data_IF_748926784980
#
_entry.id   IF_748926784980
#
_cell.length_a   1.000
_cell.length_b   1.000
_cell.length_c   1.000
_cell.angle_alpha   90.00
_cell.angle_beta   90.00
_cell.angle_gamma   90.00
#
_symmetry.space_group_name_H-M   'P 1'
#
loop_
_entity.id
_entity.type
_entity.pdbx_description
1 polymer ?
#
# COMPACT_ATOMS: atom_id res chain seq x y z
N UNK A 1 -6.16 11.61 -10.80
CA UNK A 1 -7.13 10.88 -9.93
C UNK A 1 -8.14 10.68 -9.77
N UNK A 2 -8.50 9.76 -9.64
CA UNK A 2 -10.05 8.87 -10.07
C UNK A 2 -10.61 8.46 -8.64
N UNK A 3 -11.80 8.40 -8.17
CA UNK A 3 -12.10 8.10 -7.43
C UNK A 3 -12.35 6.64 -7.09
N UNK A 4 -11.80 5.80 -8.40
CA UNK A 4 -12.15 4.66 -8.73
C UNK A 4 -10.40 3.86 -8.07
N UNK A 5 -9.43 5.21 -7.75
CA UNK A 5 -8.00 4.79 -7.77
C UNK A 5 -8.10 4.90 -5.94
N UNK A 6 -8.64 5.29 -5.54
CA UNK A 6 -8.88 6.02 -4.44
C UNK A 6 -9.82 4.56 -3.65
N UNK A 7 -10.73 4.06 -3.83
CA UNK A 7 -11.42 3.15 -3.78
C UNK A 7 -10.41 1.89 -3.74
N UNK A 8 -9.99 1.34 -5.14
CA UNK A 8 -8.56 0.69 -5.03
C UNK A 8 -7.73 0.47 -4.17
N UNK A 9 -6.88 1.73 -3.93
CA UNK A 9 -6.22 2.14 -2.86
C UNK A 9 -6.52 1.48 -1.85
N UNK A 10 -7.97 1.92 -1.05
CA UNK A 10 -8.20 1.69 0.70
C UNK A 10 -9.08 0.75 0.75
N UNK A 11 -9.87 -0.25 -0.21
CA UNK A 11 -10.33 -0.90 0.20
C UNK A 11 -9.41 -2.63 -0.19
N UNK A 12 -8.00 -2.55 -0.88
CA UNK A 12 -6.84 -3.25 -0.26
C UNK A 12 -5.88 -3.13 1.05
N UNK A 13 -6.22 -1.28 1.32
CA UNK A 13 -5.22 -1.14 2.37
C UNK A 13 -5.51 -1.60 3.96
N UNK A 14 -7.27 -1.17 3.90
CA UNK A 14 -7.75 -1.31 4.88
C UNK A 14 -7.85 -3.23 5.34
N UNK A 15 -7.95 -3.89 4.51
CA UNK A 15 -7.91 -5.03 4.10
C UNK A 15 -6.53 -5.92 4.96
N UNK A 16 -6.08 -5.96 6.14
CA UNK A 16 -4.78 -5.83 6.43
C UNK A 16 -4.49 -8.13 5.66
N UNK A 17 -5.87 -8.19 5.77
CA UNK A 17 -5.18 -9.90 5.70
C UNK A 17 -5.01 -10.09 4.31
N UNK A 18 -4.72 -9.07 3.23
CA UNK A 18 -4.31 -9.30 2.01
C UNK A 18 -2.97 -8.75 1.99
N UNK A 19 -2.46 -8.97 2.79
CA UNK A 19 -0.59 -7.49 3.08
C UNK A 19 -0.17 -9.02 3.13
N UNK A 20 0.99 -8.91 1.93
CA UNK A 20 2.10 -10.06 2.18
C UNK A 20 2.45 -10.20 3.54
N UNK A 21 3.64 -11.57 3.41
CA UNK A 21 4.31 -11.63 5.57
C UNK A 21 5.43 -10.98 5.15
N UNK A 22 5.19 -10.02 6.41
CA UNK A 22 6.62 -9.19 6.39
C UNK A 22 6.24 -8.11 6.46
N UNK A 23 4.96 -7.66 5.96
CA UNK A 23 4.63 -6.19 6.30
C UNK A 23 3.71 -5.80 7.20
N UNK A 24 4.70 -5.00 8.09
CA UNK A 24 4.10 -4.56 9.76
C UNK A 24 3.84 -3.20 9.54
N UNK A 25 4.17 -2.39 8.50
CA UNK A 25 4.08 -0.72 8.50
C UNK A 25 2.51 -0.57 8.49
N UNK A 26 2.09 0.27 9.34
CA UNK A 26 0.47 0.81 9.45
C UNK A 26 0.81 2.07 9.42
N UNK A 27 -0.68 2.43 8.60
CA UNK A 27 -0.56 3.89 8.38
C UNK A 27 -2.42 4.48 7.67
N UNK A 28 -2.35 5.01 7.99
CA UNK A 28 -3.38 5.84 7.27
C UNK A 28 -3.33 6.93 6.14
N UNK A 29 -4.00 7.66 5.03
CA UNK A 29 -3.97 8.19 3.72
C UNK A 29 -4.72 9.16 3.75
N UNK A 30 -4.33 10.46 4.24
CA UNK A 30 -5.43 11.51 4.08
C UNK A 30 -5.04 11.93 2.32
N UNK A 31 -3.88 12.11 1.25
CA UNK A 31 -3.93 12.83 0.27
C UNK A 31 -3.58 11.51 -0.60
N UNK A 32 -4.34 11.20 -1.48
CA UNK A 32 -3.41 9.95 -2.70
C UNK A 32 -2.44 11.24 -3.55
N UNK A 33 -1.23 10.90 -3.81
CA UNK A 33 -0.48 12.10 -4.71
C UNK A 33 -0.19 11.34 -6.17
N UNK A 34 0.02 10.41 -6.30
CA UNK A 34 0.84 9.70 -7.68
C UNK A 34 -0.14 8.22 -7.57
N UNK A 35 -0.29 7.67 -9.00
CA UNK A 35 -0.99 6.21 -8.97
C UNK A 35 0.18 5.87 -10.21
N UNK A 36 0.90 4.72 -10.46
CA UNK A 36 1.54 4.52 -11.44
C UNK A 36 0.73 2.86 -11.99
N UNK A 37 0.55 2.43 -13.06
CA UNK A 37 0.26 0.77 -13.26
C UNK A 37 0.75 0.42 -14.07
N UNK A 38 1.26 -0.69 -14.00
CA UNK A 38 1.86 -2.09 -14.85
C UNK A 38 0.90 -2.46 -15.35
N UNK A 39 0.65 -2.97 -16.00
CA UNK A 39 -0.19 -4.31 -16.45
C UNK A 39 0.57 -5.37 -17.07
N UNK A 40 1.39 -6.41 -16.75
CA UNK A 40 1.58 -7.85 -17.40
C UNK A 40 0.57 -7.79 -18.49
N UNK A 41 1.04 -7.26 -19.54
CA UNK A 41 0.33 -8.01 -20.75
C UNK A 41 1.13 -9.39 -20.83
N UNK A 42 -0.25 -10.51 -20.32
CA UNK A 42 0.38 -11.94 -20.93
C UNK A 42 0.33 -11.93 -22.47
N UNK A 43 1.88 -12.36 -22.74
CA UNK A 43 2.18 -12.53 -24.32
C UNK A 43 1.65 -13.57 -24.80
N UNK A 44 0.32 -13.90 -25.60
CA UNK A 44 -0.14 -14.39 -26.11
C UNK A 44 -1.53 -13.80 -26.43
N UNK A 45 -0.98 -13.00 -27.94
CA UNK A 45 -2.37 -12.84 -28.29
C UNK A 45 -3.45 -13.79 -28.85
N UNK A 46 -4.09 -14.67 -27.80
CA UNK A 46 -5.17 -15.79 -28.20
C UNK A 46 -6.38 -15.03 -26.94
N UNK A 47 -7.52 -14.63 -27.49
CA UNK A 47 -9.04 -14.36 -26.96
C UNK A 47 -8.66 -15.68 -26.10
N UNK A 48 -8.31 -15.66 -24.71
CA UNK A 48 -8.89 -16.62 -24.01
C UNK A 48 -9.24 -15.91 -22.55
N UNK A 49 -10.57 -15.58 -22.50
CA UNK A 49 -11.12 -14.80 -21.31
C UNK A 49 -10.77 -14.95 -19.74
N UNK A 50 -10.25 -16.32 -20.01
CA UNK A 50 -9.88 -17.02 -18.79
C UNK A 50 -8.07 -16.50 -18.27
N UNK A 51 -7.54 -15.88 -19.02
CA UNK A 51 -6.43 -14.96 -18.79
C UNK A 51 -6.59 -13.77 -18.32
N UNK A 52 -6.99 -13.35 -17.34
CA UNK A 52 -6.98 -11.83 -17.53
C UNK A 52 -5.38 -11.43 -16.73
N UNK A 53 -5.05 -10.99 -16.96
CA UNK A 53 -3.37 -10.52 -16.73
C UNK A 53 -3.32 -9.67 -15.28
N UNK A 54 -2.47 -10.07 -14.38
CA UNK A 54 -2.12 -9.15 -13.14
C UNK A 54 -2.08 -8.02 -13.23
N UNK A 55 -2.32 -7.03 -12.43
CA UNK A 55 -2.63 -5.35 -12.84
C UNK A 55 -1.64 -5.08 -11.45
N UNK A 56 -0.07 -4.53 -11.66
CA UNK A 56 0.66 -3.95 -10.76
C UNK A 56 0.37 -2.43 -10.41
N UNK A 57 0.14 -2.13 -9.27
CA UNK A 57 -0.05 -0.69 -9.09
C UNK A 57 0.54 -0.31 -7.95
N UNK A 58 1.30 1.01 -8.01
CA UNK A 58 2.01 1.86 -6.95
C UNK A 58 1.25 3.01 -7.20
N UNK A 59 1.22 3.08 -5.72
CA UNK A 59 0.40 4.33 -5.08
C UNK A 59 1.26 5.18 -4.94
N UNK A 60 1.11 6.36 -4.54
CA UNK A 60 1.99 7.38 -3.44
C UNK A 60 1.06 8.24 -2.71
N UNK A 61 1.01 7.74 -1.42
CA UNK A 61 0.05 8.57 -0.26
C UNK A 61 0.92 9.16 0.44
N UNK A 62 -0.26 10.49 1.00
CA UNK A 62 0.08 11.14 2.37
C UNK A 62 -0.55 11.01 3.60
N UNK A 63 0.38 10.85 4.05
CA UNK A 63 -0.57 10.71 5.42
C UNK A 63 0.17 10.36 7.05
N UNK A 64 -0.22 9.41 7.95
CA UNK A 64 0.85 9.06 8.94
C UNK A 64 0.57 7.82 9.21
N UNK A 65 1.78 7.25 10.23
CA UNK A 65 1.85 5.95 10.88
C UNK A 65 1.04 5.89 11.88
N UNK A 66 0.47 4.78 11.82
CA UNK A 66 -0.59 3.93 13.06
C UNK A 66 0.72 2.76 13.95
N UNK A 67 0.58 3.40 15.11
CA UNK A 67 0.87 2.52 15.94
C UNK A 67 0.25 1.53 16.90
N UNK A 68 0.69 0.68 17.41
CA UNK A 68 0.04 -0.84 17.79
C UNK A 68 -1.30 -0.71 18.17
N UNK A 69 -2.64 0.18 18.16
CA UNK A 69 -3.46 -0.03 19.10
C UNK A 69 -4.16 0.60 18.31
N UNK A 70 -3.80 1.55 16.90
CA UNK A 70 -4.44 2.62 16.01
C UNK A 70 -5.02 1.85 14.85
N UNK A 71 -4.65 0.58 14.44
CA UNK A 71 -4.84 -0.41 13.77
C UNK A 71 -6.14 -0.34 13.24
N UNK A 72 -7.35 -0.33 13.89
CA UNK A 72 -8.71 0.24 13.46
C UNK A 72 -8.38 1.17 12.14
N UNK A 73 -7.92 2.12 12.56
CA UNK A 73 -7.75 3.38 11.38
C UNK A 73 -6.87 2.99 9.96
N UNK A 74 -6.04 2.15 9.53
CA UNK A 74 -5.60 1.51 8.59
C UNK A 74 -6.26 1.74 7.69
N UNK A 75 -6.14 2.26 6.72
CA UNK A 75 -6.55 2.56 5.28
C UNK A 75 -6.49 4.15 4.78
N UNK A 76 -7.51 4.63 4.77
CA UNK A 76 -8.30 5.96 5.38
C UNK A 76 -8.28 6.75 6.23
N UNK A 77 -7.59 7.75 6.69
CA UNK A 77 -7.42 8.76 7.95
C UNK A 77 -9.47 9.55 7.99
N UNK A 78 -9.97 9.47 9.71
CA UNK A 78 -10.49 9.79 9.72
C UNK A 78 -10.77 11.36 9.49
N UNK A 79 -11.46 12.18 9.37
CA UNK A 79 -11.53 13.75 8.98
C UNK A 79 -11.15 14.07 10.69
N UNK A 80 -11.50 13.76 11.73
CA UNK A 80 -11.43 14.44 12.97
C UNK A 80 -10.01 13.61 13.23
N UNK A 81 -9.37 13.33 12.88
CA UNK A 81 -8.25 12.70 13.23
C UNK A 81 -7.12 13.42 13.47
N UNK A 82 -7.26 15.05 13.16
CA UNK A 82 -6.35 16.25 13.16
C UNK A 82 -4.78 15.68 12.80
N UNK A 83 -5.15 15.18 11.34
CA UNK A 83 -3.63 14.20 10.80
C UNK A 83 -2.40 15.38 10.51
N UNK A 84 -1.44 15.70 11.28
CA UNK A 84 -0.30 16.03 10.52
C UNK A 84 -0.17 14.94 9.56
N UNK A 85 0.15 15.39 8.02
CA UNK A 85 0.85 14.78 7.28
C UNK A 85 1.84 15.00 7.34
N UNK A 86 2.98 13.93 7.92
CA UNK A 86 4.10 13.81 8.33
C UNK A 86 4.40 12.78 7.25
N UNK A 87 4.00 12.11 6.52
CA UNK A 87 5.03 10.45 6.25
C UNK A 87 4.05 10.75 4.88
N UNK A 88 5.09 10.17 4.21
CA UNK A 88 4.59 9.54 2.36
C UNK A 88 5.21 8.14 2.35
N UNK A 89 3.95 7.57 1.80
CA UNK A 89 3.78 5.76 1.71
C UNK A 89 4.30 5.83 0.25
N UNK A 90 4.91 4.55 0.07
CA UNK A 90 4.51 4.20 -0.95
C UNK A 90 4.26 2.45 -1.05
N UNK A 91 3.47 2.61 -1.71
CA UNK A 91 2.34 1.32 -1.50
C UNK A 91 2.22 0.59 -2.84
N UNK A 92 2.54 -0.63 -2.83
CA UNK A 92 2.44 -1.82 -4.14
C UNK A 92 1.21 -2.77 -4.00
N UNK A 93 0.12 -2.61 -5.08
CA UNK A 93 -0.76 -3.36 -5.00
C UNK A 93 -0.75 -4.12 -6.18
N UNK A 94 -1.09 -5.77 -6.12
CA UNK A 94 -0.96 -6.71 -7.70
C UNK A 94 -2.66 -7.21 -7.31
N UNK A 95 -3.11 -6.61 -8.80
CA UNK A 95 -4.41 -7.49 -8.61
C UNK A 95 -3.92 -9.36 -9.41
N UNK A 96 -4.86 -9.97 -8.42
CA UNK A 96 -4.95 -11.30 -8.91
C UNK A 96 -5.55 -11.78 -9.98
N UNK A 97 -4.94 -12.09 -11.05
CA UNK A 97 -5.76 -12.52 -12.15
C UNK A 97 -6.67 -13.54 -12.08
N UNK A 98 -7.80 -13.26 -12.62
CA UNK A 98 -9.27 -13.89 -12.76
C UNK A 98 -9.68 -14.20 -10.91
N UNK A 99 -9.53 -13.64 -10.18
CA UNK A 99 -10.04 -13.25 -8.81
C UNK A 99 -10.40 -11.65 -8.44
N UNK A 100 -10.12 -10.89 -9.22
CA UNK A 100 -9.93 -9.19 -8.93
C UNK A 100 -9.88 -9.37 -7.51
N UNK A 101 -9.27 -10.35 -6.73
CA UNK A 101 -8.42 -9.66 -5.44
C UNK A 101 -7.69 -8.66 -5.51
N UNK A 102 -7.23 -8.29 -4.63
CA UNK A 102 -5.92 -7.07 -4.45
C UNK A 102 -5.12 -7.62 -3.56
N UNK A 103 -4.09 -7.52 -3.64
CA UNK A 103 -3.07 -7.84 -2.58
C UNK A 103 -2.36 -6.69 -2.61
N UNK A 104 -1.58 -6.28 -1.32
CA UNK A 104 -0.83 -5.62 -1.11
C UNK A 104 0.44 -6.09 -0.63
N UNK A 105 1.34 -5.70 -1.53
CA UNK A 105 3.01 -6.70 -2.03
C UNK A 105 3.78 -5.92 -1.33
N UNK A 106 3.73 -4.52 -0.91
CA UNK A 106 5.01 -3.80 -0.43
C UNK A 106 4.39 -3.06 0.05
N UNK A 107 4.54 -2.47 1.27
CA UNK A 107 4.91 -0.73 1.88
C UNK A 107 5.74 -0.14 2.51
N UNK A 108 6.07 0.84 2.02
CA UNK A 108 7.49 1.86 2.41
C UNK A 108 7.13 3.22 2.68
N UNK A 109 7.72 3.73 3.95
CA UNK A 109 7.03 4.85 4.65
C UNK A 109 8.33 5.98 4.91
N UNK A 110 8.33 7.53 4.05
CA UNK A 110 9.15 8.19 4.43
C UNK A 110 8.61 9.32 5.33
N UNK A 111 9.09 9.45 6.83
CA UNK A 111 8.89 10.97 7.03
C UNK A 111 9.19 11.91 6.34
N UNK A 112 8.33 13.02 6.63
CA UNK A 112 9.53 14.38 5.83
C UNK A 112 10.72 14.70 7.04
N UNK A 113 11.80 14.33 6.20
CA UNK A 113 13.19 14.40 7.54
C UNK A 113 13.71 13.04 7.54
N UNK A 114 13.13 12.34 7.09
CA UNK A 114 14.21 10.95 7.33
C UNK A 114 13.56 9.70 6.97
N UNK A 115 14.44 8.36 5.97
CA UNK A 115 13.85 7.89 5.76
C UNK A 115 13.14 6.21 6.83
N UNK A 116 12.18 5.67 6.82
CA UNK A 116 11.77 4.88 7.94
C UNK A 116 12.17 3.57 6.80
N UNK A 117 13.22 2.92 6.15
CA UNK A 117 13.13 2.09 5.76
C UNK A 117 13.39 0.72 7.34
N UNK A 118 12.60 0.20 7.79
CA UNK A 118 12.61 -1.20 8.56
C UNK A 118 13.40 -1.75 8.31
N UNK A 119 15.14 -1.43 7.63
CA UNK A 119 16.21 -2.60 8.48
C UNK A 119 16.31 -2.92 9.66
N UNK A 120 15.68 -3.57 10.13
CA UNK A 120 16.23 -3.88 11.65
C UNK A 120 17.71 -4.02 11.88
N UNK A 121 18.31 -3.24 11.68
CA UNK A 121 19.70 -3.02 12.14
C UNK A 121 19.68 -3.94 13.95
N UNK A 122 20.04 -5.33 13.64
CA UNK A 122 20.38 -5.95 14.81
C UNK A 122 21.85 -5.64 14.63
N UNK A 123 22.41 -4.24 15.88
CA UNK A 123 23.32 -4.92 16.11
C UNK A 123 23.40 -4.54 17.95
N UNK A 124 23.62 -5.66 18.30
CA UNK A 124 24.37 -6.80 18.69
C UNK A 124 25.75 -5.98 19.47
N UNK A 125 25.82 -6.28 20.63
CA UNK A 125 26.92 -5.94 21.35
C UNK A 125 26.88 -4.66 22.55
N UNK A 126 26.88 -4.89 23.36
CA UNK A 126 28.00 -4.36 24.29
C UNK A 126 27.96 -4.97 25.52
N UNK A 127 29.44 -5.12 26.02
CA UNK A 127 29.91 -6.14 27.00
C UNK A 127 30.05 -5.36 28.36
#
# INVERSE_FOLDING_TARGET
>A
MTSEDEQLLYSARSNTSTYSSGIDIRGCGVNLLSVKTKSSASASASYDFKLQAATDYHFTVQGFTLDGDEAQFVGQCDEDMGCDVSTTFEIYITSEPNSNELKVTKISAKKDGGDLNGELAVSGDEA
#
